data_IF_607917908537
#
_entry.id   IF_607917908537
#
_cell.length_a   1.000
_cell.length_b   1.000
_cell.length_c   1.000
_cell.angle_alpha   90.00
_cell.angle_beta   90.00
_cell.angle_gamma   90.00
#
_symmetry.space_group_name_H-M   'P 1'
#
loop_
_entity.id
_entity.type
_entity.pdbx_description
1 polymer ?
#
# COMPACT_ATOMS: atom_id res chain seq x y z
N UNK A 1 3.20 -0.93 21.09
CA UNK A 1 3.08 -1.21 19.92
C UNK A 1 3.53 -0.46 19.30
N UNK A 2 4.46 -0.95 18.32
CA UNK A 2 5.04 -0.24 16.92
C UNK A 2 4.32 -0.74 15.53
N UNK A 3 4.24 0.29 14.48
CA UNK A 3 3.48 0.30 13.29
C UNK A 3 4.69 -0.90 12.62
N UNK A 4 3.85 -1.72 12.39
CA UNK A 4 4.72 -2.49 11.48
C UNK A 4 5.13 -2.41 9.92
N UNK A 5 6.28 -2.82 9.55
CA UNK A 5 6.53 -2.12 8.09
C UNK A 5 5.80 -3.28 7.47
N UNK A 6 5.94 -3.09 5.66
CA UNK A 6 5.69 -3.53 4.94
C UNK A 6 6.56 -4.86 4.50
N UNK A 7 5.98 -5.56 3.65
CA UNK A 7 7.30 -7.16 3.53
C UNK A 7 8.57 -6.73 3.04
N UNK A 8 8.36 -5.93 2.27
CA UNK A 8 10.00 -5.42 1.74
C UNK A 8 11.00 -4.56 2.78
N UNK A 9 9.84 -4.20 3.94
CA UNK A 9 10.91 -3.07 4.86
C UNK A 9 10.44 -1.90 5.12
N UNK A 10 9.63 -1.41 4.23
CA UNK A 10 8.99 0.29 4.54
C UNK A 10 8.06 0.34 4.89
N UNK A 11 7.58 1.78 5.44
CA UNK A 11 6.75 2.69 5.94
C UNK A 11 5.66 2.23 5.12
N UNK A 12 4.24 1.87 5.53
CA UNK A 12 3.36 2.06 5.16
C UNK A 12 2.97 3.84 4.94
N UNK A 13 2.25 3.63 3.68
CA UNK A 13 1.58 5.47 3.29
C UNK A 13 0.05 5.29 3.46
N UNK A 14 -0.06 6.39 4.14
CA UNK A 14 -0.98 7.21 4.22
C UNK A 14 -1.65 8.50 3.84
N UNK A 15 -2.60 8.06 3.70
CA UNK A 15 -3.45 9.71 2.67
C UNK A 15 -4.93 9.96 3.23
N UNK A 16 -5.26 11.44 4.19
CA UNK A 16 -6.26 11.73 4.20
C UNK A 16 -6.81 13.16 3.77
N UNK A 17 -7.57 13.84 2.99
CA UNK A 17 -7.95 12.51 2.15
C UNK A 17 -7.54 12.20 1.47
N UNK A 18 -8.13 10.73 1.17
CA UNK A 18 -7.95 9.96 0.19
C UNK A 18 -8.41 10.26 -1.33
N UNK A 19 -7.28 9.65 -2.18
CA UNK A 19 -7.46 9.83 -3.53
C UNK A 19 -8.54 8.49 -3.80
N UNK A 20 -8.52 7.62 -3.38
CA UNK A 20 -9.18 6.07 -3.65
C UNK A 20 -10.95 5.83 -2.73
N UNK A 21 -10.45 6.74 -1.18
CA UNK A 21 -11.73 6.67 -0.61
C UNK A 21 -12.14 7.68 0.44
N UNK A 22 -12.05 7.58 1.73
CA UNK A 22 -12.25 8.58 2.92
C UNK A 22 -10.70 9.05 3.46
N UNK A 23 -9.87 7.48 3.02
CA UNK A 23 -8.28 7.67 3.92
C UNK A 23 -8.09 6.83 2.65
N UNK A 24 -6.61 6.42 2.83
CA UNK A 24 -5.69 5.80 1.87
C UNK A 24 -4.49 4.79 2.40
N UNK A 25 -4.39 3.88 2.72
CA UNK A 25 -3.27 3.24 3.35
C UNK A 25 -3.30 2.21 2.36
N UNK A 26 -1.68 2.07 2.19
CA UNK A 26 -1.26 1.31 1.14
C UNK A 26 0.75 0.93 1.35
N UNK A 27 0.64 -0.02 0.20
CA UNK A 27 2.45 0.03 0.42
C UNK A 27 2.51 0.07 -1.03
N UNK A 28 3.84 0.46 -1.57
CA UNK A 28 3.98 0.62 -2.93
C UNK A 28 4.78 -0.55 -3.51
N UNK A 29 4.87 -1.90 -2.89
CA UNK A 29 5.23 -2.99 -3.65
C UNK A 29 6.75 -3.35 -3.06
N UNK A 30 6.99 -4.09 -3.64
CA UNK A 30 8.64 -4.26 -3.80
C UNK A 30 9.61 -3.73 -4.90
N UNK A 31 9.01 -2.45 -5.33
CA UNK A 31 10.00 -1.95 -6.14
C UNK A 31 10.28 -0.17 -5.48
N UNK A 32 8.85 0.20 -4.44
CA UNK A 32 8.64 1.43 -3.96
C UNK A 32 8.17 2.15 -5.22
N UNK A 33 7.06 2.32 -5.99
CA UNK A 33 6.89 3.18 -6.93
C UNK A 33 5.60 2.89 -6.84
N UNK A 34 4.96 3.89 -7.68
CA UNK A 34 3.69 3.58 -8.08
C UNK A 34 3.20 2.90 -9.29
N UNK A 35 2.21 2.40 -9.58
CA UNK A 35 1.74 1.77 -10.53
C UNK A 35 2.74 0.65 -11.21
N UNK A 36 3.39 -0.23 -10.24
CA UNK A 36 4.04 -1.23 -10.41
C UNK A 36 3.16 -2.45 -10.61
N UNK A 37 3.55 -3.82 -11.10
CA UNK A 37 3.03 -4.72 -11.19
C UNK A 37 3.28 -6.13 -10.73
N UNK A 38 2.74 -7.18 -10.43
CA UNK A 38 3.50 -8.40 -9.67
C UNK A 38 3.39 -8.23 -8.42
N UNK A 39 4.91 -8.19 -7.95
CA UNK A 39 5.74 -8.20 -6.33
C UNK A 39 5.71 -6.53 -6.27
N UNK A 40 5.85 -5.52 -7.49
CA UNK A 40 5.95 -4.25 -7.17
C UNK A 40 4.36 -3.62 -7.50
N UNK A 41 3.34 -4.73 -7.31
CA UNK A 41 1.86 -4.31 -7.34
C UNK A 41 1.28 -2.93 -5.92
N UNK A 42 0.97 -1.91 -6.29
CA UNK A 42 0.60 -1.22 -5.23
C UNK A 42 -0.69 -2.28 -4.51
N UNK A 43 -0.65 -1.94 -3.14
CA UNK A 43 -1.57 -2.49 -2.32
C UNK A 43 -1.84 -2.14 -0.98
N UNK A 44 -3.16 -1.87 -1.31
CA UNK A 44 -3.99 -0.75 -0.55
C UNK A 44 -5.51 -1.38 0.37
N UNK A 45 -5.77 -0.35 1.25
CA UNK A 45 -6.93 -0.56 1.60
C UNK A 45 -7.80 -0.65 0.66
N UNK A 46 -8.40 0.07 -1.04
CA UNK A 46 -9.23 -0.10 -1.30
C UNK A 46 -9.34 -1.41 -3.15
N UNK A 47 -7.87 -2.33 -2.68
CA UNK A 47 -8.18 -3.18 -3.55
C UNK A 47 -7.52 -4.43 -3.13
N UNK A 48 -7.64 -4.77 -1.78
CA UNK A 48 -7.63 -5.91 -0.86
C UNK A 48 -8.28 -7.01 -1.65
N UNK A 49 -9.03 -7.26 -2.34
CA UNK A 49 -9.74 -8.59 -2.41
C UNK A 49 -9.22 -8.72 -4.32
N UNK A 50 -7.82 -7.95 -4.24
CA UNK A 50 -7.17 -8.86 -5.68
C UNK A 50 -6.12 -9.66 -5.20
N UNK A 51 -5.37 -9.63 -3.89
CA UNK A 51 -4.48 -10.02 -3.27
C UNK A 51 -5.00 -11.69 -2.26
N UNK A 52 -6.34 -11.50 -2.50
CA UNK A 52 -7.04 -12.60 -1.59
C UNK A 52 -7.20 -13.90 -2.40
#
# INVERSE_FOLDING_TARGET
>A
KRLPKDPWGNDYQYLSPGEKGLFDVYTLGADGQENGEGAGADIGNWNLQEFQ
#
